data_IF_756626854091
#
_entry.id   IF_756626854091
#
_cell.length_a   1.000
_cell.length_b   1.000
_cell.length_c   1.000
_cell.angle_alpha   90.00
_cell.angle_beta   90.00
_cell.angle_gamma   90.00
#
_symmetry.space_group_name_H-M   'P 1'
#
loop_
_entity.id
_entity.type
_entity.pdbx_description
1 polymer ?
#
# COMPACT_ATOMS: atom_id res chain seq x y z
N UNK A 1 32.90 7.78 -17.14
CA UNK A 1 31.44 6.96 -16.74
C UNK A 1 30.99 6.97 -15.74
N UNK A 2 30.05 7.95 -15.22
CA UNK A 2 29.47 7.94 -13.61
C UNK A 2 29.19 6.55 -13.43
N UNK A 3 29.64 6.01 -12.44
CA UNK A 3 28.43 4.66 -11.65
C UNK A 3 27.78 5.43 -11.21
N UNK A 4 26.72 5.23 -11.38
CA UNK A 4 25.67 5.36 -10.27
C UNK A 4 25.88 5.02 -8.80
N UNK A 5 25.58 4.94 -8.09
CA UNK A 5 25.89 4.71 -6.32
C UNK A 5 24.41 3.55 -6.10
N UNK A 6 25.17 2.65 -5.55
CA UNK A 6 24.15 1.34 -5.30
C UNK A 6 22.89 2.33 -4.86
N UNK A 7 21.29 1.42 -5.41
CA UNK A 7 20.57 2.26 -4.83
C UNK A 7 20.33 1.63 -3.29
N UNK A 8 20.29 2.23 -2.13
CA UNK A 8 19.94 1.67 -0.85
C UNK A 8 19.01 1.13 -0.32
N UNK A 9 18.24 0.04 -0.11
CA UNK A 9 17.27 0.08 0.39
C UNK A 9 16.96 -0.39 1.81
N UNK A 10 15.97 0.84 2.29
CA UNK A 10 16.31 0.55 4.14
C UNK A 10 14.86 0.08 4.38
N UNK A 11 14.97 -0.41 5.30
CA UNK A 11 13.57 -1.25 5.77
C UNK A 11 13.93 -1.67 7.33
N UNK A 12 12.39 -1.47 8.35
CA UNK A 12 12.77 -1.64 9.35
C UNK A 12 13.49 -3.28 9.20
N UNK A 13 14.22 -3.07 10.34
CA UNK A 13 14.84 -4.53 10.81
C UNK A 13 13.82 -5.86 11.22
N UNK A 14 12.60 -5.08 11.43
CA UNK A 14 11.64 -5.35 12.48
C UNK A 14 10.54 -6.58 11.05
N UNK A 15 10.66 -5.84 9.58
CA UNK A 15 10.10 -6.54 8.75
C UNK A 15 10.51 -8.03 8.47
N UNK A 16 11.69 -8.24 8.71
CA UNK A 16 11.81 -9.71 8.72
C UNK A 16 12.02 -10.46 9.81
N UNK A 17 11.46 -10.69 10.50
CA UNK A 17 11.24 -10.87 12.13
C UNK A 17 9.85 -11.00 12.45
N UNK A 18 8.86 -9.89 12.51
CA UNK A 18 7.88 -9.71 12.95
C UNK A 18 6.76 -9.79 12.17
N UNK A 19 5.14 -10.55 12.50
CA UNK A 19 4.22 -10.32 11.99
C UNK A 19 4.19 -11.39 10.68
N UNK A 20 4.85 -12.79 10.92
CA UNK A 20 4.64 -13.82 9.82
C UNK A 20 3.64 -14.56 10.32
N UNK A 21 2.95 -14.51 9.11
CA UNK A 21 2.31 -14.75 9.32
C UNK A 21 1.84 -16.64 9.02
N UNK A 22 1.46 -17.61 9.29
CA UNK A 22 1.24 -19.06 9.14
C UNK A 22 0.41 -19.72 9.14
N UNK A 23 -0.61 -20.22 7.81
CA UNK A 23 -1.60 -20.07 7.65
C UNK A 23 -2.37 -21.72 8.13
N UNK A 24 -1.37 -22.06 8.31
CA UNK A 24 -1.53 -24.08 8.86
C UNK A 24 -1.99 -23.64 10.15
N UNK A 25 -1.42 -22.84 10.97
CA UNK A 25 -2.17 -22.47 12.44
C UNK A 25 -2.49 -21.53 12.44
N UNK A 26 -2.92 -20.84 11.56
CA UNK A 26 -3.90 -19.42 11.75
C UNK A 26 -3.19 -18.43 12.25
N UNK A 27 -2.00 -17.97 12.60
CA UNK A 27 -1.24 -17.59 13.77
C UNK A 27 -0.07 -16.88 13.42
N UNK A 28 0.39 -15.34 13.89
CA UNK A 28 0.94 -14.65 13.83
C UNK A 28 2.11 -15.06 14.63
N UNK A 29 3.53 -14.70 13.68
CA UNK A 29 4.27 -15.43 14.88
C UNK A 29 5.48 -14.28 14.73
N UNK A 30 6.64 -14.11 15.42
CA UNK A 30 8.08 -13.65 15.71
C UNK A 30 8.55 -14.70 15.14
N UNK A 31 9.36 -14.53 14.35
CA UNK A 31 10.82 -15.34 14.48
C UNK A 31 12.19 -15.03 13.93
N UNK A 32 13.03 -15.55 14.88
CA UNK A 32 14.45 -14.96 14.58
C UNK A 32 15.54 -16.38 14.08
N UNK A 33 14.83 -17.54 14.88
CA UNK A 33 15.68 -18.99 14.85
C UNK A 33 14.40 -20.01 14.99
N UNK A 34 15.39 -20.69 14.81
CA UNK A 34 14.59 -22.22 15.54
C UNK A 34 14.28 -22.43 17.08
N UNK A 35 15.91 -22.25 17.88
CA UNK A 35 15.65 -22.40 19.28
C UNK A 35 14.27 -21.24 20.09
N UNK A 36 14.11 -20.02 19.29
CA UNK A 36 13.31 -18.33 19.64
C UNK A 36 12.09 -19.83 19.72
N UNK A 37 11.98 -20.28 18.05
CA UNK A 37 10.43 -20.72 17.82
C UNK A 37 10.16 -21.92 18.87
N UNK A 38 10.90 -22.83 19.43
CA UNK A 38 10.53 -23.87 20.09
C UNK A 38 10.09 -23.45 21.38
N UNK A 39 11.01 -22.36 21.87
CA UNK A 39 11.04 -21.94 23.71
C UNK A 39 9.92 -20.95 23.50
N UNK A 40 9.33 -20.16 22.40
CA UNK A 40 8.17 -18.91 22.99
C UNK A 40 6.78 -19.45 22.22
N UNK A 41 6.77 -20.26 21.45
CA UNK A 41 5.55 -21.20 20.73
C UNK A 41 5.28 -22.63 20.44
N UNK A 42 6.25 -22.86 21.09
CA UNK A 42 6.10 -24.57 21.32
C UNK A 42 4.94 -25.19 21.62
N UNK A 43 4.50 -24.65 22.98
CA UNK A 43 2.90 -25.17 23.69
C UNK A 43 1.83 -24.71 22.42
N UNK A 44 2.00 -23.53 22.04
CA UNK A 44 0.77 -23.05 21.30
C UNK A 44 0.79 -23.95 20.01
N UNK A 45 1.74 -23.94 19.47
CA UNK A 45 2.01 -24.59 18.18
C UNK A 45 1.61 -25.96 18.47
N UNK A 46 1.64 -26.61 19.17
CA UNK A 46 1.64 -28.23 19.45
C UNK A 46 0.11 -28.25 19.54
N UNK A 47 -0.73 -27.34 20.51
CA UNK A 47 -1.91 -26.92 20.51
C UNK A 47 -3.00 -27.11 19.40
N UNK A 48 -2.31 -26.03 18.70
CA UNK A 48 -3.02 -26.22 16.87
C UNK A 48 -2.46 -27.04 15.95
N UNK A 49 -1.88 -28.12 16.11
CA UNK A 49 -1.59 -29.77 15.57
C UNK A 49 -0.19 -29.80 15.26
N UNK A 50 0.57 -29.13 15.72
CA UNK A 50 2.33 -28.86 15.55
C UNK A 50 2.56 -30.40 16.45
N UNK A 51 2.35 -32.05 15.69
CA UNK A 51 2.87 -32.59 17.47
C UNK A 51 3.61 -33.16 17.29
N UNK A 52 4.46 -33.55 14.97
CA UNK A 52 5.30 -34.13 15.11
C UNK A 52 6.55 -33.85 14.39
N UNK A 53 7.50 -33.70 14.49
CA UNK A 53 8.93 -33.31 13.81
C UNK A 53 8.67 -33.01 12.18
N UNK A 54 7.92 -33.63 12.04
CA UNK A 54 7.83 -33.47 10.20
C UNK A 54 6.60 -32.22 9.97
N UNK A 55 6.07 -31.97 10.97
CA UNK A 55 5.19 -30.69 11.11
C UNK A 55 6.13 -29.66 11.58
N UNK A 56 6.72 -29.67 12.39
CA UNK A 56 7.70 -28.59 12.95
C UNK A 56 8.82 -28.23 12.25
N UNK A 57 9.48 -29.58 11.34
CA UNK A 57 10.15 -29.29 10.04
C UNK A 57 9.76 -28.09 9.13
N UNK A 58 8.51 -28.77 8.95
CA UNK A 58 8.20 -27.98 7.59
C UNK A 58 7.02 -26.55 7.83
N UNK A 59 6.99 -26.40 9.15
CA UNK A 59 6.57 -25.29 9.35
C UNK A 59 8.49 -24.18 9.28
N UNK A 60 9.43 -24.40 9.87
CA UNK A 60 10.22 -23.84 10.05
C UNK A 60 10.62 -23.72 8.88
N UNK A 61 10.85 -24.52 7.46
CA UNK A 61 10.65 -24.52 6.31
C UNK A 61 10.28 -23.06 5.50
N UNK A 62 8.94 -23.22 6.07
CA UNK A 62 7.82 -22.24 5.60
C UNK A 62 8.49 -20.60 5.95
N UNK A 63 9.01 -20.80 7.16
CA UNK A 63 9.41 -19.40 8.07
C UNK A 63 10.40 -18.60 7.49
N UNK A 64 11.42 -19.93 7.41
CA UNK A 64 12.80 -19.56 6.71
C UNK A 64 12.39 -18.92 5.11
N UNK A 65 11.71 -19.49 4.55
CA UNK A 65 11.39 -19.11 3.16
C UNK A 65 10.78 -17.54 3.21
N UNK A 66 9.77 -17.66 3.45
CA UNK A 66 8.88 -16.38 3.87
C UNK A 66 10.10 -15.30 4.23
N UNK A 67 10.63 -15.58 5.27
CA UNK A 67 12.12 -14.51 6.05
C UNK A 67 13.04 -14.13 4.55
N UNK A 68 13.39 -15.10 3.98
CA UNK A 68 14.02 -14.98 2.70
C UNK A 68 13.42 -14.26 1.14
N UNK A 69 12.59 -14.41 1.78
CA UNK A 69 11.29 -13.52 0.59
C UNK A 69 11.54 -12.29 0.96
N UNK A 70 11.22 -11.51 2.14
CA UNK A 70 11.40 -10.64 2.85
C UNK A 70 12.74 -9.67 2.71
N UNK A 71 13.53 -10.23 2.40
CA UNK A 71 15.12 -10.40 2.40
C UNK A 71 15.38 -9.58 1.48
N UNK A 72 14.91 -10.48 0.09
CA UNK A 72 14.68 -9.92 -1.36
C UNK A 72 13.69 -9.43 -1.92
N UNK A 73 12.52 -8.71 -1.44
CA UNK A 73 11.82 -7.88 -1.70
C UNK A 73 12.15 -6.60 -2.49
N UNK A 74 13.05 -6.18 -2.02
CA UNK A 74 13.71 -4.65 -1.94
C UNK A 74 14.15 -4.49 -3.53
N UNK A 75 15.06 -5.75 -3.26
CA UNK A 75 16.05 -6.06 -4.68
C UNK A 75 14.99 -6.57 -6.20
N UNK A 76 14.33 -7.50 -6.12
CA UNK A 76 13.55 -8.01 -6.85
C UNK A 76 12.12 -7.31 -6.99
N UNK A 77 12.09 -6.03 -6.38
CA UNK A 77 10.99 -5.26 -6.91
C UNK A 77 11.79 -3.85 -7.65
N UNK A 78 13.43 -3.49 -7.67
CA UNK A 78 13.86 -3.12 -8.50
C UNK A 78 14.56 -3.62 -9.54
N UNK A 79 15.05 -4.88 -9.45
CA UNK A 79 15.16 -5.45 -10.84
C UNK A 79 13.66 -5.66 -11.37
N UNK A 80 12.29 -5.95 -11.16
CA UNK A 80 11.08 -5.90 -11.95
C UNK A 80 10.92 -4.57 -12.39
N UNK A 81 10.94 -3.67 -12.05
CA UNK A 81 10.69 -1.96 -12.21
C UNK A 81 12.18 -1.58 -13.48
N UNK A 82 13.12 -2.69 -13.44
CA UNK A 82 13.94 -1.80 -14.19
C UNK A 82 13.18 -2.55 -15.61
N UNK A 83 13.08 -3.67 -15.50
CA UNK A 83 12.82 -4.75 -16.84
C UNK A 83 11.67 -4.50 -17.33
N UNK A 84 10.55 -4.13 -16.54
CA UNK A 84 8.94 -2.91 -16.82
C UNK A 84 9.69 -1.90 -17.42
N UNK A 85 10.55 -1.02 -17.18
CA UNK A 85 11.01 0.23 -18.03
C UNK A 85 11.54 -0.03 -19.35
N UNK A 86 12.56 -0.99 -19.15
CA UNK A 86 13.13 -1.25 -20.05
C UNK A 86 12.21 -2.16 -21.52
N UNK A 87 11.29 -2.60 -21.04
CA UNK A 87 10.71 -3.83 -22.17
C UNK A 87 9.60 -3.35 -22.22
N UNK A 88 8.51 -2.58 -21.17
CA UNK A 88 7.30 -2.59 -21.80
C UNK A 88 7.25 -1.37 -22.68
N UNK A 89 6.47 -1.78 -23.05
CA UNK A 89 5.30 -0.41 -24.22
C UNK A 89 4.16 -0.67 -24.13
N UNK A 90 3.67 0.89 -23.46
CA UNK A 90 2.10 1.49 -23.13
C UNK A 90 1.70 1.36 -24.45
N UNK A 91 -0.09 0.65 -24.23
CA UNK A 91 -0.84 1.20 -25.49
C UNK A 91 -1.31 2.32 -25.64
N UNK A 92 -1.42 3.45 -23.84
CA UNK A 92 -1.90 4.29 -23.62
C UNK A 92 -0.79 5.52 -23.38
N UNK A 93 0.63 5.35 -23.90
CA UNK A 93 1.48 6.54 -23.61
C UNK A 93 1.15 7.80 -22.79
N UNK A 94 0.17 7.77 -23.26
CA UNK A 94 -0.92 9.65 -23.17
C UNK A 94 -0.96 9.85 -21.41
N UNK A 95 -1.39 8.47 -20.68
CA UNK A 95 -1.59 8.43 -19.17
C UNK A 95 -0.44 8.29 -18.65
N UNK A 96 0.67 8.13 -18.84
CA UNK A 96 1.91 8.17 -18.11
C UNK A 96 2.68 9.60 -17.76
N UNK A 97 2.44 10.62 -18.65
CA UNK A 97 2.81 12.20 -18.92
C UNK A 97 1.74 13.22 -17.45
N UNK A 98 2.28 14.32 -17.08
CA UNK A 98 2.26 14.84 -16.26
C UNK A 98 0.23 14.76 -15.90
N UNK A 99 -0.57 14.38 -14.97
CA UNK A 99 -1.84 14.54 -14.85
C UNK A 99 -2.43 15.99 -15.64
N UNK A 100 -2.85 16.24 -16.64
CA UNK A 100 -3.64 16.97 -17.10
C UNK A 100 -5.33 17.85 -16.33
N UNK A 101 -5.56 18.44 -16.13
CA UNK A 101 -7.13 19.24 -16.10
C UNK A 101 -7.85 18.05 -16.60
N UNK A 102 -8.04 18.09 -17.73
CA UNK A 102 -9.20 17.32 -18.35
C UNK A 102 -9.02 15.55 -18.06
N UNK A 103 -8.39 14.96 -17.25
CA UNK A 103 -7.99 13.83 -16.79
C UNK A 103 -8.75 13.92 -15.76
N UNK A 104 -9.26 15.34 -14.73
CA UNK A 104 -9.71 15.12 -13.69
C UNK A 104 -11.34 15.41 -13.50
N UNK A 105 -12.06 15.24 -13.11
CA UNK A 105 -13.35 15.29 -12.89
C UNK A 105 -13.83 16.89 -12.38
N UNK A 106 -14.60 17.77 -13.65
CA UNK A 106 -15.00 18.61 -13.09
C UNK A 106 -15.29 19.17 -11.34
N UNK A 107 -16.36 18.07 -10.89
CA UNK A 107 -16.49 18.15 -9.49
C UNK A 107 -15.58 18.57 -8.38
N UNK A 108 -14.75 17.61 -9.18
CA UNK A 108 -13.02 17.27 -7.99
C UNK A 108 -12.43 18.65 -8.01
N UNK A 109 -12.43 19.25 -9.46
CA UNK A 109 -11.42 20.44 -9.35
C UNK A 109 -12.69 21.80 -8.67
N UNK A 110 -13.40 21.72 -9.02
CA UNK A 110 -14.67 22.83 -8.36
C UNK A 110 -14.50 22.71 -6.51
N UNK A 111 -14.14 21.04 -6.33
CA UNK A 111 -14.18 21.46 -4.63
C UNK A 111 -12.74 21.43 -3.93
N UNK A 112 -11.48 21.05 -5.14
CA UNK A 112 -10.42 21.15 -4.90
C UNK A 112 -10.13 22.83 -4.76
N UNK A 113 -10.64 23.46 -5.54
CA UNK A 113 -10.71 25.30 -5.85
C UNK A 113 -11.40 25.90 -4.68
N UNK A 114 -12.71 25.29 -4.32
CA UNK A 114 -13.46 25.72 -3.00
C UNK A 114 -12.61 25.54 -2.22
N UNK A 115 -12.14 24.41 -1.92
CA UNK A 115 -11.06 23.79 -0.56
C UNK A 115 -9.88 24.82 -0.48
N UNK A 116 -9.27 25.33 -1.45
CA UNK A 116 -8.03 26.37 -1.61
C UNK A 116 -8.55 27.64 -1.36
N UNK A 117 -10.10 28.27 -1.77
CA UNK A 117 -10.47 29.27 -1.38
C UNK A 117 -10.22 30.17 -0.16
N UNK A 118 -10.17 31.07 0.24
CA UNK A 118 -10.11 32.25 1.43
C UNK A 118 -11.69 32.10 1.64
N UNK A 119 -11.77 31.27 3.06
CA UNK A 119 -12.89 31.18 3.72
C UNK A 119 -13.77 30.08 3.80
N UNK A 120 -13.17 29.31 2.59
CA UNK A 120 -13.64 27.60 2.13
C UNK A 120 -13.65 26.70 3.95
N UNK A 121 -14.75 26.49 3.88
CA UNK A 121 -15.45 25.86 5.44
C UNK A 121 -15.97 24.26 5.14
N UNK A 122 -16.30 23.46 6.00
CA UNK A 122 -17.30 22.22 6.03
C UNK A 122 -18.52 22.32 5.10
N UNK A 123 -19.21 23.48 5.58
CA UNK A 123 -20.50 23.58 5.07
C UNK A 123 -20.44 23.97 3.41
N UNK A 124 -19.83 24.60 3.05
CA UNK A 124 -19.62 24.83 1.19
C UNK A 124 -18.83 23.58 0.91
N UNK A 125 -17.95 22.74 1.45
CA UNK A 125 -17.78 21.35 0.51
C UNK A 125 -18.17 21.18 1.08
N UNK A 126 -19.21 20.46 1.45
CA UNK A 126 -20.01 19.41 1.68
C UNK A 126 -21.32 19.39 0.41
N UNK A 127 -21.62 21.07 0.25
CA UNK A 127 -22.76 21.62 -0.88
C UNK A 127 -22.21 20.87 -2.24
N UNK A 128 -20.24 20.91 -2.77
CA UNK A 128 -19.89 20.37 -3.60
C UNK A 128 -19.75 18.66 -3.66
N UNK A 129 -20.17 18.04 -2.37
CA UNK A 129 -19.84 16.18 -2.65
C UNK A 129 -21.46 16.10 -2.57
N UNK A 130 -21.34 14.68 -3.29
CA UNK A 130 -22.78 13.60 -3.05
C UNK A 130 -22.35 13.47 -1.65
N UNK A 131 -23.73 13.52 -0.65
CA UNK A 131 -23.97 13.09 0.50
C UNK A 131 -24.95 11.22 0.20
N UNK A 132 -23.93 10.24 0.28
CA UNK A 132 -23.93 8.87 0.68
C UNK A 132 -24.91 8.91 1.62
N UNK A 133 -24.07 9.00 2.93
CA UNK A 133 -24.77 9.00 3.87
C UNK A 133 -24.57 9.76 5.13
N UNK A 134 -24.99 10.90 5.87
CA UNK A 134 -24.74 11.70 6.76
C UNK A 134 -24.24 11.24 7.79
N UNK A 135 -25.16 10.12 8.02
CA UNK A 135 -25.08 9.77 9.86
C UNK A 135 -23.57 9.10 9.72
N UNK A 136 -23.34 8.44 8.58
CA UNK A 136 -21.65 7.46 8.75
C UNK A 136 -20.85 8.58 7.98
N UNK A 137 -20.78 9.88 7.78
CA UNK A 137 -20.18 10.38 6.91
C UNK A 137 -19.82 10.47 5.75
N UNK A 138 -20.36 9.46 4.87
CA UNK A 138 -19.74 8.83 3.52
C UNK A 138 -20.43 9.81 2.69
N UNK A 139 -19.13 10.43 1.69
CA UNK A 139 -19.52 11.28 1.01
C UNK A 139 -18.81 10.58 -0.30
N UNK A 140 -19.34 10.95 -1.86
CA UNK A 140 -18.71 11.18 -2.96
C UNK A 140 -18.43 11.94 -3.97
N UNK A 141 -17.64 11.77 -4.68
CA UNK A 141 -17.38 13.00 -5.65
C UNK A 141 -16.31 12.05 -7.07
N UNK A 142 -16.54 12.10 -7.99
CA UNK A 142 -16.13 11.89 -9.13
C UNK A 142 -14.72 12.35 -9.26
N UNK A 143 -13.78 11.76 -9.29
CA UNK A 143 -12.26 12.16 -9.20
C UNK A 143 -11.72 12.48 -10.64
N UNK A 144 -12.15 11.21 -11.44
CA UNK A 144 -11.12 11.66 -12.79
C UNK A 144 -12.40 11.61 -13.66
N UNK A 145 -12.23 12.20 -14.96
CA UNK A 145 -13.09 12.04 -16.37
C UNK A 145 -13.06 10.69 -16.51
N UNK A 146 -14.43 10.35 -17.55
CA UNK A 146 -15.04 9.06 -17.78
C UNK A 146 -13.46 8.75 -18.95
N UNK A 147 -13.34 9.85 -19.45
CA UNK A 147 -12.59 9.47 -20.86
C UNK A 147 -10.98 8.51 -20.34
N UNK A 148 -10.30 9.49 -19.19
CA UNK A 148 -9.12 9.22 -18.36
C UNK A 148 -9.58 7.52 -17.65
N UNK A 149 -10.39 7.62 -16.90
CA UNK A 149 -11.00 6.53 -16.39
C UNK A 149 -10.88 5.02 -17.77
N UNK A 150 -11.61 5.03 -18.71
CA UNK A 150 -11.53 4.43 -19.96
C UNK A 150 -9.86 3.96 -20.16
N UNK A 151 -9.19 5.03 -20.99
CA UNK A 151 -7.76 5.05 -21.14
C UNK A 151 -6.66 4.04 -19.72
N UNK A 152 -6.54 4.18 -18.35
CA UNK A 152 -6.39 3.56 -17.95
C UNK A 152 -6.65 2.10 -17.66
N UNK A 153 -8.11 1.92 -18.06
CA UNK A 153 -8.58 0.42 -17.79
C UNK A 153 -7.68 -0.19 -19.03
N UNK A 154 -7.78 0.22 -20.19
CA UNK A 154 -7.34 0.02 -21.50
C UNK A 154 -5.49 -0.27 -21.45
N UNK A 155 -5.28 0.72 -21.31
CA UNK A 155 -3.53 -0.06 -20.38
C UNK A 155 -3.25 -0.47 -19.34
N UNK A 156 -4.06 -0.81 -18.53
CA UNK A 156 -4.26 -2.16 -17.40
C UNK A 156 -4.26 -3.17 -17.89
N UNK A 157 -5.06 -3.22 -18.77
CA UNK A 157 -5.84 -4.77 -19.49
C UNK A 157 -4.82 -4.85 -20.31
N UNK A 158 -3.91 -3.98 -21.25
CA UNK A 158 -3.16 -4.39 -21.96
C UNK A 158 -1.15 -4.79 -21.58
N UNK A 159 -1.34 -4.13 -20.26
CA UNK A 159 0.10 -4.51 -19.14
C UNK A 159 -0.15 -5.95 -18.63
N UNK A 160 -1.87 -6.47 -18.16
CA UNK A 160 -2.22 -7.60 -17.65
C UNK A 160 -2.02 -8.53 -18.88
N UNK A 161 -2.29 -8.88 -20.15
CA UNK A 161 -1.92 -9.36 -21.47
C UNK A 161 -0.42 -9.75 -21.68
N UNK A 162 0.24 -8.53 -21.19
CA UNK A 162 1.98 -8.39 -21.95
C UNK A 162 2.79 -9.52 -21.14
N UNK A 163 3.90 -9.81 -21.37
CA UNK A 163 4.96 -10.79 -20.46
C UNK A 163 5.46 -10.17 -19.44
N UNK A 164 5.16 -8.92 -19.10
CA UNK A 164 6.17 -8.46 -17.92
C UNK A 164 5.58 -8.81 -16.91
N UNK A 165 7.09 -9.34 -15.80
CA UNK A 165 6.54 -9.65 -14.93
C UNK A 165 5.34 -8.57 -13.49
N UNK A 166 4.99 -9.63 -13.73
CA UNK A 166 3.51 -8.61 -12.68
C UNK A 166 4.01 -8.90 -10.64
N UNK A 167 3.89 -7.81 -10.38
CA UNK A 167 3.62 -8.10 -8.82
C UNK A 167 2.63 -7.65 -8.55
N UNK A 168 2.34 -8.61 -7.11
CA UNK A 168 1.36 -8.54 -6.31
C UNK A 168 1.27 -7.78 -5.23
N UNK A 169 0.54 -6.90 -5.15
CA UNK A 169 0.85 -5.63 -3.55
C UNK A 169 0.43 -6.70 -2.41
N UNK A 170 -0.16 -7.06 -2.23
CA UNK A 170 -0.16 -8.72 -0.91
C UNK A 170 -0.39 -9.81 -1.78
N UNK A 171 -0.31 -11.21 -0.55
CA UNK A 171 -0.99 -12.15 -0.68
C UNK A 171 -2.30 -12.71 -0.54
N UNK A 172 -2.64 -11.52 -0.61
CA UNK A 172 -4.49 -11.63 -0.45
C UNK A 172 -5.32 -11.10 -1.53
N UNK A 173 -4.55 -10.10 -2.53
CA UNK A 173 -4.88 -10.00 -3.52
C UNK A 173 -4.80 -10.57 -4.69
N UNK A 174 -6.26 -10.97 -4.89
CA UNK A 174 -6.32 -11.88 -6.58
C UNK A 174 -6.39 -10.77 -7.62
N UNK A 175 -7.28 -9.47 -7.26
CA UNK A 175 -7.00 -8.56 -8.50
C UNK A 175 -6.70 -7.74 -8.55
N UNK A 176 -5.15 -7.39 -7.91
CA UNK A 176 -4.94 -5.87 -8.09
C UNK A 176 -3.24 -6.42 -8.62
N UNK A 177 -2.77 -5.70 -9.64
CA UNK A 177 -1.50 -5.62 -10.06
C UNK A 177 -0.82 -4.38 -10.13
N UNK A 178 0.28 -4.43 -9.75
CA UNK A 178 1.35 -3.24 -8.95
C UNK A 178 1.98 -3.11 -10.20
N UNK A 179 1.49 -1.76 -11.19
CA UNK A 179 2.23 -1.63 -11.77
C UNK A 179 3.54 -0.67 -11.61
N UNK A 180 4.78 -1.33 -11.59
CA UNK A 180 5.92 -0.69 -10.76
C UNK A 180 6.51 0.53 -11.94
N UNK A 181 6.26 1.11 -12.36
CA UNK A 181 6.25 2.09 -12.86
C UNK A 181 6.35 3.18 -12.20
N UNK A 182 7.27 3.99 -11.54
CA UNK A 182 7.44 4.90 -11.01
C UNK A 182 6.76 6.03 -11.35
N UNK A 183 5.71 6.61 -11.30
CA UNK A 183 5.05 7.83 -11.41
C UNK A 183 5.86 9.11 -10.38
N UNK A 184 7.37 9.30 -11.66
CA UNK A 184 7.73 9.95 -10.67
C UNK A 184 7.27 11.30 -11.38
N UNK A 185 6.70 11.87 -10.37
CA UNK A 185 5.97 13.41 -10.42
C UNK A 185 7.30 14.35 -9.82
N UNK A 186 8.01 14.52 -11.20
CA UNK A 186 9.03 15.70 -10.30
C UNK A 186 8.95 16.89 -10.25
N UNK A 187 8.24 17.14 -9.52
CA UNK A 187 7.64 18.56 -8.78
C UNK A 187 8.84 19.39 -8.80
N UNK A 188 8.97 20.41 -9.69
CA UNK A 188 10.05 21.26 -10.34
C UNK A 188 10.19 22.38 -8.85
N UNK A 189 10.86 22.52 -8.03
CA UNK A 189 11.24 23.11 -7.13
C UNK A 189 11.20 24.62 -7.39
N UNK A 190 10.29 25.36 -7.75
CA UNK A 190 9.48 26.48 -7.30
C UNK A 190 8.61 26.79 -6.60
N UNK A 191 9.09 27.43 -5.68
CA UNK A 191 8.24 28.25 -4.62
C UNK A 191 6.43 28.30 -4.80
N UNK A 192 6.08 27.61 -4.82
CA UNK A 192 4.97 27.55 -4.40
C UNK A 192 4.27 26.41 -3.13
N UNK A 193 4.68 26.13 -1.87
CA UNK A 193 4.09 25.43 -1.04
C UNK A 193 2.05 25.70 -0.95
N UNK A 194 2.00 25.13 -1.77
CA UNK A 194 0.10 24.94 -1.99
C UNK A 194 -0.44 23.82 -2.22
N UNK A 195 0.45 22.72 -3.18
CA UNK A 195 0.04 21.88 -4.05
C UNK A 195 0.77 20.56 -3.60
N UNK A 196 2.20 20.34 -2.47
CA UNK A 196 2.44 19.58 -2.49
C UNK A 196 2.29 18.48 -1.17
N UNK A 197 1.08 18.74 -0.52
CA UNK A 197 0.89 18.20 0.87
C UNK A 197 -0.93 17.58 0.81
N UNK A 198 -0.96 17.68 -0.56
CA UNK A 198 -2.57 16.87 -0.67
C UNK A 198 -2.14 15.83 -1.40
N UNK A 199 -1.10 15.42 -1.92
CA UNK A 199 -0.83 14.43 -3.16
C UNK A 199 -0.59 13.04 -2.79
N UNK A 200 0.11 13.58 -1.53
CA UNK A 200 0.18 11.87 -0.89
C UNK A 200 -0.93 11.41 0.23
N UNK A 201 -1.61 12.05 0.41
CA UNK A 201 -2.80 11.58 0.60
C UNK A 201 -3.89 10.58 -0.37
N UNK A 202 -4.25 11.13 -1.47
CA UNK A 202 -5.25 10.62 -2.36
C UNK A 202 -4.49 9.54 -2.90
N UNK A 203 -2.91 9.19 -3.22
CA UNK A 203 -2.59 8.57 -4.14
C UNK A 203 -2.50 7.17 -2.85
N UNK A 204 -2.71 7.64 -1.37
CA UNK A 204 -2.58 7.07 -0.44
C UNK A 204 -4.50 6.04 0.01
N UNK A 205 -5.20 6.76 -0.72
CA UNK A 205 -6.60 6.21 -0.26
C UNK A 205 -7.18 5.14 -1.53
N UNK A 206 -6.26 6.14 -2.08
CA UNK A 206 -6.92 4.92 -3.12
C UNK A 206 -6.46 3.60 -2.93
N UNK A 207 -5.32 3.28 -2.23
CA UNK A 207 -5.00 1.84 -2.05
C UNK A 207 -5.76 1.16 -0.55
N UNK A 208 -6.69 2.44 0.14
CA UNK A 208 -7.14 1.91 1.25
C UNK A 208 -8.51 1.36 1.51
N UNK A 209 -9.12 2.02 0.16
CA UNK A 209 -10.73 1.48 -0.11
C UNK A 209 -11.18 0.37 -0.69
N UNK A 210 -11.00 -0.64 0.12
CA UNK A 210 -12.22 -1.88 0.25
C UNK A 210 -11.75 -2.14 1.59
N UNK A 211 -13.57 -1.51 1.80
CA UNK A 211 -14.02 -2.05 3.30
C UNK A 211 -14.97 -3.43 3.34
N UNK A 212 -14.55 -4.45 2.35
CA UNK A 212 -15.26 -5.65 2.91
C UNK A 212 -14.29 -6.87 3.97
N UNK A 213 -12.74 -6.31 4.61
CA UNK A 213 -11.69 -7.22 5.08
C UNK A 213 -11.79 -6.72 6.65
N UNK A 214 -12.72 -6.15 6.78
CA UNK A 214 -12.32 -6.24 8.29
C UNK A 214 -13.23 -6.50 9.52
N UNK A 215 -13.74 -7.68 9.49
CA UNK A 215 -14.12 -8.53 11.29
C UNK A 215 -12.68 -8.25 12.06
N UNK A 216 -13.02 -8.11 13.28
CA UNK A 216 -11.60 -8.35 14.35
C UNK A 216 -11.20 -6.92 14.93
N UNK A 217 -12.05 -5.86 14.85
CA UNK A 217 -11.23 -4.65 15.61
C UNK A 217 -12.65 -4.63 16.76
N UNK A 218 -12.59 -5.42 17.58
CA UNK A 218 -13.33 -4.73 19.25
C UNK A 218 -12.17 -4.48 19.79
N UNK A 219 -12.77 -3.02 20.63
CA UNK A 219 -11.78 -2.77 21.57
C UNK A 219 -11.87 -2.95 23.19
N UNK A 220 -11.44 -4.13 23.80
CA UNK A 220 -10.82 -4.28 24.69
C UNK A 220 -11.00 -3.28 25.54
N UNK A 221 -11.88 -3.01 26.67
CA UNK A 221 -11.70 -1.84 27.80
C UNK A 221 -10.97 -1.82 28.02
N UNK A 222 -10.62 -0.48 28.51
CA UNK A 222 -10.07 0.52 29.33
C UNK A 222 -8.29 -0.01 30.52
N UNK A 223 -7.50 0.94 29.98
CA UNK A 223 -6.52 0.94 31.22
C UNK A 223 -6.11 2.31 30.90
N UNK A 224 -6.35 3.32 32.08
CA UNK A 224 -6.45 5.08 32.32
C UNK A 224 -4.78 4.89 31.95
N UNK A 225 -4.10 5.81 31.31
CA UNK A 225 -2.47 6.45 31.64
C UNK A 225 -2.34 7.65 32.44
N UNK A 226 -2.09 7.84 33.59
CA UNK A 226 -1.17 8.70 34.26
C UNK A 226 0.10 9.26 33.62
N UNK A 227 0.14 10.65 32.64
CA UNK A 227 1.21 11.04 32.44
C UNK A 227 1.60 12.06 33.79
N UNK A 228 3.17 11.01 34.05
CA UNK A 228 3.91 11.75 34.69
C UNK A 228 4.74 12.86 34.20
N UNK A 229 4.67 13.89 34.22
CA UNK A 229 5.82 14.65 33.63
C UNK A 229 7.09 14.58 34.67
N UNK A 230 8.41 14.26 34.20
CA UNK A 230 9.64 14.75 34.94
C UNK A 230 10.30 15.36 34.16
N UNK A 231 11.12 16.60 34.06
CA UNK A 231 12.28 17.54 33.71
C UNK A 231 13.60 16.58 34.32
N UNK A 232 14.01 17.01 33.68
CA UNK A 232 15.76 17.11 34.30
C UNK A 232 16.42 17.28 32.60
#
# INVERSE_FOLDING_TARGET
MATAAPRRFCRCACFCSQNLYVARYRLHLRFRDEQQLRRDYGPLLRSRGCVSSKDFQQLLEELEQEVGRRRRLGQESAARRALIASSYHPARPDIYRSLQDEALAPEFVAAAEYSASPGAGLGGLLQRLETVSEEKRIYRVPVFSVEFCQALLEELEHFEQSDMPKGRPNTMNNYGSVAGASLTATVPLWSSMRWARTWSWAATMIMLSSPSMWPWARPSQGVPYTLGASSR
#
